data_IF_802807832541
#
_entry.id   IF_802807832541
#
_cell.length_a   1.000
_cell.length_b   1.000
_cell.length_c   1.000
_cell.angle_alpha   90.00
_cell.angle_beta   90.00
_cell.angle_gamma   90.00
#
_symmetry.space_group_name_H-M   'P 1'
#
loop_
_entity.id
_entity.type
_entity.pdbx_description
1 polymer ?
#
# COMPACT_ATOMS: atom_id res chain seq x y z
N UNK A 1 -13.90 -29.63 -0.17
CA UNK A 1 -11.84 -30.64 0.07
C UNK A 1 -12.50 -31.75 0.42
N UNK A 2 -12.21 -32.75 -0.70
CA UNK A 2 -12.55 -34.21 -0.15
C UNK A 2 -11.56 -35.31 0.29
N UNK A 3 -11.22 -35.36 1.58
CA UNK A 3 -10.72 -36.24 1.93
C UNK A 3 -10.54 -37.55 1.48
N UNK A 4 -10.06 -38.61 1.38
CA UNK A 4 -10.23 -40.32 1.30
C UNK A 4 -9.29 -40.58 2.19
N UNK A 5 -9.84 -41.50 3.10
CA UNK A 5 -9.10 -42.42 4.40
C UNK A 5 -8.35 -43.10 3.78
N UNK A 6 -7.38 -44.00 3.99
CA UNK A 6 -6.32 -45.08 3.18
C UNK A 6 -5.41 -44.48 2.05
N UNK A 7 -6.04 -43.56 1.33
CA UNK A 7 -5.17 -43.60 0.08
C UNK A 7 -4.44 -42.48 -0.16
N UNK A 8 -3.56 -42.72 -0.82
CA UNK A 8 -2.11 -41.55 -1.54
C UNK A 8 -2.68 -40.78 -1.84
N UNK A 9 -3.22 -39.35 -1.64
CA UNK A 9 -3.62 -38.43 -2.37
C UNK A 9 -2.86 -37.12 -3.40
N UNK A 10 -1.64 -37.32 -2.12
CA UNK A 10 -1.27 -36.30 -2.63
C UNK A 10 0.68 -36.76 -3.73
N UNK A 11 1.22 -36.51 -4.72
CA UNK A 11 2.17 -36.61 -4.97
C UNK A 11 2.95 -35.53 -4.71
N UNK A 12 4.32 -35.53 -4.47
CA UNK A 12 5.31 -34.53 -4.36
C UNK A 12 5.20 -33.77 -5.64
N UNK A 13 5.13 -31.88 -5.64
CA UNK A 13 5.33 -31.30 -6.68
C UNK A 13 6.90 -30.37 -6.49
N UNK A 14 6.96 -29.88 -8.21
CA UNK A 14 7.82 -28.38 -7.70
C UNK A 14 6.72 -27.59 -8.10
N UNK A 15 6.65 -26.79 -7.07
CA UNK A 15 6.19 -25.12 -7.52
C UNK A 15 7.39 -24.21 -7.20
N UNK A 16 7.00 -22.85 -7.99
CA UNK A 16 7.57 -21.90 -7.68
C UNK A 16 6.76 -20.86 -6.96
N UNK A 17 7.06 -20.52 -6.22
CA UNK A 17 5.76 -19.25 -5.43
C UNK A 17 6.06 -18.19 -6.51
N UNK A 18 5.26 -17.11 -6.65
CA UNK A 18 5.09 -16.05 -7.28
C UNK A 18 5.83 -14.44 -6.43
N UNK A 19 6.45 -13.83 -6.60
CA UNK A 19 6.05 -12.44 -6.68
C UNK A 19 4.96 -11.92 -5.47
N UNK A 20 5.35 -10.88 -4.49
CA UNK A 20 4.30 -10.99 -3.90
C UNK A 20 3.39 -9.60 -4.31
N UNK A 21 1.73 -9.84 -4.50
CA UNK A 21 1.66 -9.00 -5.20
C UNK A 21 1.01 -7.62 -4.18
N UNK A 22 0.77 -7.77 -3.03
CA UNK A 22 0.48 -6.78 -2.28
C UNK A 22 2.21 -5.85 -1.63
N UNK A 23 2.63 -6.37 -1.64
CA UNK A 23 4.69 -5.84 -1.67
C UNK A 23 4.66 -4.79 -2.87
N UNK A 24 4.55 -5.66 -4.15
CA UNK A 24 4.98 -4.85 -5.57
C UNK A 24 3.81 -3.67 -5.22
N UNK A 25 2.16 -4.16 -5.21
CA UNK A 25 1.44 -2.64 -5.01
C UNK A 25 1.75 -1.77 -3.75
N UNK A 26 2.25 -2.04 -2.67
CA UNK A 26 2.50 -1.05 -1.98
C UNK A 26 3.77 -0.01 -2.87
N UNK A 27 4.84 -0.42 -2.92
CA UNK A 27 6.08 0.00 -3.63
C UNK A 27 5.49 1.15 -4.70
N UNK A 28 4.58 0.43 -5.52
CA UNK A 28 3.76 1.33 -6.94
C UNK A 28 2.89 2.02 -6.02
N UNK A 29 2.24 2.34 -4.74
CA UNK A 29 1.28 3.31 -4.85
C UNK A 29 2.08 4.27 -3.57
N UNK A 30 3.17 3.99 -2.79
CA UNK A 30 4.38 4.48 -2.20
C UNK A 30 5.29 5.64 -3.62
N UNK A 31 5.73 5.26 -4.47
CA UNK A 31 5.78 5.91 -5.41
C UNK A 31 4.53 7.35 -6.16
N UNK A 32 3.68 6.68 -6.39
CA UNK A 32 2.26 7.49 -6.81
C UNK A 32 2.09 8.99 -5.71
N UNK A 33 2.12 7.98 -4.33
CA UNK A 33 2.17 9.01 -3.28
C UNK A 33 3.66 10.71 -3.06
N UNK A 34 4.89 9.63 -3.43
CA UNK A 34 5.52 10.72 -4.06
C UNK A 34 5.83 11.20 -4.89
N UNK A 35 5.17 10.45 -6.13
CA UNK A 35 5.53 10.93 -7.80
C UNK A 35 6.91 10.08 -8.06
N UNK A 36 7.07 9.24 -7.35
CA UNK A 36 8.52 8.77 -7.87
C UNK A 36 8.72 7.54 -8.98
N UNK A 37 10.12 7.50 -9.58
CA UNK A 37 10.13 6.37 -10.59
C UNK A 37 10.58 5.43 -9.72
N UNK A 38 10.38 3.74 -10.39
CA UNK A 38 10.38 2.75 -9.68
C UNK A 38 10.53 1.44 -10.54
N UNK A 39 11.37 0.90 -10.45
CA UNK A 39 11.44 -0.20 -10.99
C UNK A 39 11.37 -1.83 -10.18
N UNK A 40 10.58 -2.28 -10.49
CA UNK A 40 9.82 -3.45 -9.47
C UNK A 40 9.95 -4.64 -10.38
N UNK A 41 10.68 -5.49 -10.20
CA UNK A 41 11.48 -6.60 -10.75
C UNK A 41 10.84 -8.25 -9.56
N UNK A 42 10.21 -8.76 -10.54
CA UNK A 42 9.52 -9.89 -10.23
C UNK A 42 7.86 -9.88 -9.63
N UNK A 43 7.73 -9.02 -9.92
CA UNK A 43 5.98 -8.32 -9.39
C UNK A 43 5.02 -9.29 -10.27
N UNK A 44 4.47 -9.89 -9.76
CA UNK A 44 3.67 -10.96 -10.16
C UNK A 44 2.42 -9.96 -11.56
N UNK A 45 2.67 -9.60 -12.41
CA UNK A 45 2.02 -8.41 -13.19
C UNK A 45 0.52 -9.32 -13.30
N UNK A 46 0.64 -10.20 -13.74
CA UNK A 46 -0.55 -10.47 -14.48
C UNK A 46 -1.70 -11.09 -12.93
N UNK A 47 -1.09 -11.30 -11.57
CA UNK A 47 -2.09 -10.96 -10.88
C UNK A 47 -2.63 -9.68 -9.90
N UNK A 48 -1.95 -8.51 -10.66
CA UNK A 48 -1.93 -7.04 -9.73
C UNK A 48 -3.04 -6.06 -10.88
N UNK A 49 -4.28 -6.50 -11.41
CA UNK A 49 -4.67 -6.12 -12.78
C UNK A 49 -5.88 -4.87 -11.94
N UNK A 50 -6.22 -5.11 -10.73
CA UNK A 50 -7.06 -3.89 -10.06
C UNK A 50 -6.12 -2.66 -9.69
N UNK A 51 -5.23 -3.05 -9.03
CA UNK A 51 -4.21 -2.45 -8.68
C UNK A 51 -3.34 -1.46 -9.45
N UNK A 52 -2.85 -1.66 -10.81
CA UNK A 52 -2.53 -1.54 -11.87
C UNK A 52 -3.46 -0.48 -12.72
N UNK A 53 -4.85 -0.51 -12.90
CA UNK A 53 -5.70 0.14 -13.12
C UNK A 53 -6.02 1.21 -12.32
N UNK A 54 -6.11 1.00 -10.89
CA UNK A 54 -6.29 2.15 -10.21
C UNK A 54 -5.10 3.33 -10.28
N UNK A 55 -3.75 2.95 -10.62
CA UNK A 55 -2.66 2.88 -10.84
C UNK A 55 -2.40 4.28 -11.73
N UNK A 56 -2.90 3.51 -12.95
CA UNK A 56 -3.33 4.28 -14.44
C UNK A 56 -4.32 5.19 -14.05
N UNK A 57 -5.43 5.00 -13.49
CA UNK A 57 -6.23 6.05 -13.58
C UNK A 57 -6.42 7.81 -12.41
N UNK A 58 -5.41 7.27 -11.25
CA UNK A 58 -4.79 8.22 -10.68
C UNK A 58 -3.88 8.88 -11.57
N UNK A 59 -3.56 8.56 -12.78
CA UNK A 59 -2.48 8.74 -13.94
C UNK A 59 -1.04 8.81 -13.99
N UNK A 60 -0.59 7.44 -13.44
CA UNK A 60 0.44 6.76 -13.41
C UNK A 60 0.58 5.93 -14.69
N UNK A 61 1.95 5.79 -14.97
CA UNK A 61 2.22 5.38 -16.01
C UNK A 61 3.21 4.04 -16.02
N UNK A 62 3.09 3.22 -16.73
CA UNK A 62 4.07 2.29 -16.46
C UNK A 62 3.98 1.26 -18.01
N UNK A 63 5.57 0.61 -17.67
CA UNK A 63 5.97 -0.30 -18.55
C UNK A 63 6.30 -1.85 -18.42
N UNK A 64 5.61 -2.74 -19.49
CA UNK A 64 5.95 -4.28 -18.81
C UNK A 64 7.00 -4.40 -19.28
N UNK A 65 8.70 -5.32 -18.55
CA UNK A 65 9.43 -5.67 -19.84
C UNK A 65 10.33 -6.95 -18.94
N UNK A 66 9.96 -7.98 -19.83
CA UNK A 66 10.41 -9.75 -19.11
C UNK A 66 10.43 -9.69 -17.67
N UNK A 67 9.10 -9.23 -17.14
CA UNK A 67 9.01 -9.63 -15.55
C UNK A 67 9.26 -8.48 -14.82
N UNK A 68 9.49 -7.51 -15.24
CA UNK A 68 9.47 -6.18 -14.51
C UNK A 68 8.82 -5.38 -14.80
N UNK A 69 8.23 -4.40 -13.70
CA UNK A 69 7.87 -3.40 -13.80
C UNK A 69 8.31 -1.73 -14.19
N UNK A 70 8.39 -1.09 -14.51
CA UNK A 70 8.87 0.11 -15.30
C UNK A 70 7.50 0.86 -14.54
N UNK A 71 7.82 1.64 -13.50
CA UNK A 71 6.32 2.98 -12.90
C UNK A 71 7.18 4.00 -13.03
N UNK A 72 6.03 5.20 -13.77
CA UNK A 72 6.44 6.50 -13.76
C UNK A 72 5.08 7.07 -13.01
N UNK A 73 5.27 7.64 -11.73
CA UNK A 73 4.57 8.78 -11.29
C UNK A 73 4.73 10.10 -11.31
N UNK A 74 5.20 10.92 -12.01
CA UNK A 74 5.08 11.79 -12.54
C UNK A 74 3.98 12.64 -12.15
N UNK A 75 3.21 12.13 -13.31
CA UNK A 75 1.94 12.31 -13.50
C UNK A 75 0.45 12.30 -13.01
N UNK A 76 1.25 11.28 -11.78
CA UNK A 76 0.03 11.06 -11.12
C UNK A 76 -0.81 12.40 -10.01
N UNK A 77 -2.08 12.64 -10.53
CA UNK A 77 -2.27 13.72 -9.97
C UNK A 77 -3.78 14.05 -9.35
N UNK A 78 -4.50 13.21 -9.84
CA UNK A 78 -5.93 12.96 -9.27
C UNK A 78 -6.63 11.42 -8.34
N UNK A 79 -7.17 12.11 -7.62
CA UNK A 79 -7.90 10.69 -6.82
C UNK A 79 -8.68 10.42 -7.57
N UNK A 80 -8.74 9.02 -7.45
CA UNK A 80 -10.08 8.08 -8.32
C UNK A 80 -11.44 8.56 -7.45
N UNK A 81 -12.43 8.93 -7.79
CA UNK A 81 -13.72 9.21 -7.11
C UNK A 81 -14.41 8.13 -6.12
N UNK A 82 -14.01 7.02 -6.33
CA UNK A 82 -14.79 5.99 -5.76
C UNK A 82 -13.97 4.76 -6.20
N UNK A 83 -12.95 3.74 -4.98
CA UNK A 83 -12.83 2.68 -5.12
C UNK A 83 -13.47 2.03 -3.92
N UNK A 84 -13.04 0.48 -4.26
CA UNK A 84 -13.96 -0.92 -3.21
C UNK A 84 -12.96 -1.97 -3.03
N UNK A 85 -12.88 -2.35 -2.14
CA UNK A 85 -11.91 -3.72 -1.61
C UNK A 85 -13.01 -4.66 -1.73
N UNK A 86 -12.40 -5.68 -2.29
CA UNK A 86 -12.87 -6.92 -3.10
C UNK A 86 -11.99 -8.06 -2.89
N UNK A 87 -12.74 -9.24 -2.96
CA UNK A 87 -11.91 -10.43 -3.00
C UNK A 87 -11.34 -10.56 -4.19
N UNK A 88 -10.22 -11.14 -4.37
CA UNK A 88 -9.19 -11.13 -5.62
C UNK A 88 -10.20 -11.83 -6.79
N UNK A 89 -10.37 -11.53 -8.04
CA UNK A 89 -9.47 -10.44 -8.71
C UNK A 89 -9.65 -9.12 -8.68
N UNK A 90 -10.04 -8.45 -7.24
CA UNK A 90 -10.80 -7.06 -7.34
C UNK A 90 -9.68 -6.37 -6.30
N UNK A 91 -9.99 -5.42 -6.15
CA UNK A 91 -8.73 -4.34 -5.38
C UNK A 91 -9.01 -5.02 -4.07
N UNK A 92 -7.68 -5.00 -3.64
CA UNK A 92 -7.35 -5.56 -2.41
C UNK A 92 -6.98 -4.79 -1.10
N UNK A 93 -8.21 -5.55 0.03
CA UNK A 93 -7.93 -5.08 1.46
C UNK A 93 -6.75 -4.59 2.08
N UNK A 94 -5.91 -5.00 1.47
CA UNK A 94 -4.47 -5.01 1.77
C UNK A 94 -3.79 -3.63 1.49
N UNK A 95 -4.48 -3.52 0.26
CA UNK A 95 -3.94 -1.94 -0.33
C UNK A 95 -4.53 -0.78 -0.03
N UNK A 96 -5.75 -1.08 0.93
CA UNK A 96 -6.34 -0.02 1.06
C UNK A 96 -6.11 0.94 1.55
N UNK A 97 -5.52 1.05 2.72
CA UNK A 97 -4.41 1.98 3.82
C UNK A 97 -3.50 2.28 2.43
N UNK A 98 -3.04 2.13 1.92
CA UNK A 98 -1.98 2.30 0.93
C UNK A 98 -2.40 3.18 0.31
N UNK A 99 -3.49 3.04 -0.66
CA UNK A 99 -3.97 3.98 -1.75
C UNK A 99 -4.64 5.22 -0.67
N UNK A 100 -5.34 5.24 0.38
CA UNK A 100 -6.00 6.35 1.08
C UNK A 100 -4.51 7.07 1.69
N UNK A 101 -3.64 6.48 1.60
CA UNK A 101 -2.30 7.58 1.87
C UNK A 101 -1.77 8.40 0.79
N UNK A 102 -1.76 7.44 -0.28
CA UNK A 102 -1.75 8.03 -1.98
C UNK A 102 -2.76 9.37 -2.05
N UNK A 103 -3.94 9.00 -1.66
CA UNK A 103 -5.36 9.42 -2.30
C UNK A 103 -5.15 11.11 -1.38
N UNK A 104 -4.71 11.18 -0.01
CA UNK A 104 -4.51 12.49 0.76
C UNK A 104 -3.44 13.12 -0.65
N UNK A 105 -2.68 12.78 -1.26
CA UNK A 105 -1.60 13.15 -2.01
C UNK A 105 -2.13 13.81 -3.36
N UNK A 106 -3.45 13.92 -3.36
CA UNK A 106 -3.96 13.98 -4.81
C UNK A 106 -5.21 14.62 -5.06
N UNK A 107 -5.10 15.48 -6.13
CA UNK A 107 -6.48 16.65 -6.43
C UNK A 107 -8.08 15.62 -6.62
N UNK A 108 -8.76 16.43 -5.88
CA UNK A 108 -10.08 15.34 -5.60
C UNK A 108 -10.51 15.10 -4.70
N UNK A 109 -11.52 14.54 -4.58
CA UNK A 109 -12.03 13.50 -3.11
C UNK A 109 -12.17 11.87 -3.73
N UNK A 110 -11.62 11.29 -2.50
CA UNK A 110 -11.97 9.72 -2.92
C UNK A 110 -12.99 8.81 -1.97
N UNK A 111 -14.01 8.73 -2.44
CA UNK A 111 -14.58 7.77 -1.48
C UNK A 111 -14.41 6.29 -1.43
N UNK A 112 -13.77 5.64 -0.16
CA UNK A 112 -13.48 4.59 0.11
C UNK A 112 -14.11 3.58 0.14
N UNK A 113 -14.35 2.02 -0.19
CA UNK A 113 -15.55 1.28 0.54
C UNK A 113 -14.38 0.27 1.26
N UNK A 114 -14.13 -0.14 2.37
CA UNK A 114 -13.88 -1.24 2.97
C UNK A 114 -15.00 -2.14 2.92
N UNK A 115 -15.16 -3.50 1.95
CA UNK A 115 -16.05 -4.33 2.10
C UNK A 115 -15.50 -6.36 2.54
N UNK A 116 -14.27 -6.19 2.69
CA UNK A 116 -13.30 -7.44 3.29
C UNK A 116 -12.95 -7.32 4.76
N UNK A 117 -12.27 -5.83 5.14
CA UNK A 117 -12.18 -6.06 6.27
C UNK A 117 -12.36 -4.88 7.73
N UNK A 118 -13.01 -5.15 8.72
CA UNK A 118 -13.56 -4.45 9.67
C UNK A 118 -12.81 -3.79 9.73
N UNK A 119 -11.77 -4.16 10.54
CA UNK A 119 -10.62 -3.14 11.19
C UNK A 119 -9.82 -2.17 10.87
N UNK A 120 -9.36 -2.34 9.12
CA UNK A 120 -8.75 -1.48 9.01
C UNK A 120 -8.75 -0.07 8.43
N UNK A 121 -10.39 0.31 9.10
CA UNK A 121 -10.55 2.22 9.33
C UNK A 121 -9.69 2.23 10.32
N UNK A 122 -8.94 1.89 11.29
CA UNK A 122 -8.19 2.65 12.31
C UNK A 122 -6.63 3.32 11.92
N UNK A 123 -5.99 2.79 11.02
CA UNK A 123 -5.22 3.77 10.17
C UNK A 123 -5.23 5.15 9.95
N UNK A 124 -6.63 5.36 9.70
CA UNK A 124 -7.49 6.58 9.17
C UNK A 124 -6.92 7.73 10.25
N UNK A 125 -7.39 7.44 11.66
CA UNK A 125 -7.10 8.36 12.48
C UNK A 125 -5.54 8.71 13.16
N UNK A 126 -5.06 7.65 12.53
CA UNK A 126 -3.53 8.42 12.73
C UNK A 126 -3.02 9.19 11.51
N UNK A 127 -3.56 8.68 10.10
CA UNK A 127 -3.38 9.58 9.27
C UNK A 127 -4.03 11.23 9.31
N UNK A 128 -4.72 11.38 10.56
CA UNK A 128 -5.61 12.44 10.51
C UNK A 128 -4.64 13.22 11.41
N UNK A 129 -3.31 12.77 12.31
CA UNK A 129 -2.53 13.33 12.79
C UNK A 129 -1.22 13.56 12.28
N UNK A 130 -1.51 13.23 11.10
CA UNK A 130 -0.25 13.81 10.02
C UNK A 130 -0.89 14.96 9.43
N UNK A 131 -2.09 15.16 9.75
CA UNK A 131 -2.96 16.40 8.39
C UNK A 131 -3.87 15.69 7.67
N UNK A 132 -4.20 14.41 7.35
CA UNK A 132 -5.37 13.85 6.58
C UNK A 132 -6.53 14.57 6.78
N UNK A 133 -7.28 14.72 5.86
CA UNK A 133 -8.60 15.49 5.67
C UNK A 133 -9.49 14.19 5.38
N UNK A 134 -9.72 13.89 6.68
CA UNK A 134 -10.75 12.38 6.35
C UNK A 134 -11.81 12.28 6.97
N UNK A 135 -12.91 11.44 6.41
CA UNK A 135 -13.99 11.42 7.32
C UNK A 135 -14.26 9.83 7.54
N UNK A 136 -15.16 8.64 8.10
CA UNK A 136 -14.78 7.68 9.01
C UNK A 136 -16.36 7.83 8.64
N UNK A 137 -17.42 7.01 7.97
CA UNK A 137 -18.85 6.67 8.11
C UNK A 137 -18.94 5.44 7.75
N UNK A 138 -19.02 4.56 9.22
CA UNK A 138 -19.24 2.53 8.89
C UNK A 138 -18.12 2.20 7.99
N UNK A 139 -18.28 1.64 6.76
CA UNK A 139 -16.81 1.07 6.21
C UNK A 139 -16.97 1.60 5.01
N UNK A 140 -17.15 3.27 5.01
CA UNK A 140 -16.65 4.52 4.11
C UNK A 140 -15.69 5.11 4.92
N UNK A 141 -14.77 5.36 4.04
CA UNK A 141 -13.71 6.33 4.11
C UNK A 141 -13.97 7.44 2.72
N UNK A 142 -13.89 8.64 3.22
CA UNK A 142 -13.43 9.46 2.51
C UNK A 142 -12.08 10.27 2.89
N UNK A 143 -11.34 10.51 1.72
CA UNK A 143 -10.16 11.31 1.82
C UNK A 143 -10.18 12.63 0.91
N UNK A 144 -9.69 13.57 1.06
CA UNK A 144 -9.51 14.96 0.38
C UNK A 144 -7.73 15.18 0.16
N UNK A 145 -7.31 15.62 -0.75
CA UNK A 145 -6.26 16.45 -0.59
C UNK A 145 -6.22 17.43 0.47
N UNK A 146 -4.96 16.70 0.88
CA UNK A 146 -4.18 17.39 2.66
C UNK A 146 -2.92 17.87 2.28
N UNK A 147 -2.81 19.06 3.12
CA UNK A 147 -1.05 19.01 3.35
C UNK A 147 -0.63 18.02 4.61
N UNK A 148 0.07 17.24 4.48
CA UNK A 148 0.56 16.02 5.13
C UNK A 148 1.67 16.84 5.54
N UNK A 149 2.36 16.86 7.23
CA UNK A 149 2.78 17.23 8.17
C UNK A 149 3.80 16.14 9.02
N UNK A 150 4.78 16.41 9.36
CA UNK A 150 5.55 15.66 10.45
C UNK A 150 4.70 15.43 11.77
N UNK A 151 4.71 14.22 12.22
CA UNK A 151 3.94 13.85 13.30
C UNK A 151 3.97 12.81 14.30
N UNK A 152 4.07 12.54 15.05
CA UNK A 152 3.98 10.68 15.89
C UNK A 152 3.02 10.06 15.83
N UNK A 153 3.33 8.80 15.34
CA UNK A 153 1.90 8.11 14.72
C UNK A 153 2.05 6.63 15.08
N UNK A 154 0.77 6.00 15.60
CA UNK A 154 1.48 4.21 15.58
C UNK A 154 1.15 3.29 15.11
N UNK A 155 1.64 2.48 14.29
CA UNK A 155 1.45 1.40 13.54
C UNK A 155 0.82 0.71 14.10
N UNK A 156 -0.39 0.29 14.30
CA UNK A 156 -1.33 -0.97 14.50
C UNK A 156 -1.52 -2.28 13.79
N UNK A 157 -1.33 -1.83 12.82
CA UNK A 157 -1.37 -3.54 11.96
C UNK A 157 -0.36 -3.29 10.81
N UNK A 158 0.49 -4.39 10.36
CA UNK A 158 1.36 -4.27 9.02
C UNK A 158 0.83 -3.35 7.74
N UNK A 159 -0.34 -3.33 7.58
CA UNK A 159 -0.41 -2.61 5.91
C UNK A 159 -0.89 -1.12 6.33
N UNK A 160 -1.13 -0.71 7.70
CA UNK A 160 -1.87 0.63 8.24
C UNK A 160 -0.25 1.26 8.53
N UNK A 161 0.53 0.27 9.44
CA UNK A 161 1.77 0.65 9.51
C UNK A 161 2.96 1.29 7.58
N UNK A 162 2.79 0.50 7.04
CA UNK A 162 3.71 0.39 5.80
C UNK A 162 2.66 1.97 5.29
N UNK A 163 1.52 2.10 5.42
CA UNK A 163 0.66 3.51 4.94
C UNK A 163 1.25 4.77 5.90
N UNK A 164 1.07 4.64 6.99
CA UNK A 164 1.96 5.82 7.24
C UNK A 164 3.53 5.92 6.99
N UNK A 165 4.13 5.20 6.39
CA UNK A 165 5.71 5.29 6.38
C UNK A 165 5.05 5.47 4.66
N UNK A 166 4.17 5.55 3.91
CA UNK A 166 3.83 6.15 2.80
C UNK A 166 3.90 8.03 2.95
N UNK A 167 2.85 8.23 4.15
CA UNK A 167 2.29 9.52 4.40
C UNK A 167 3.78 9.95 4.86
N UNK A 168 3.92 9.72 5.65
CA UNK A 168 5.37 10.15 6.09
C UNK A 168 6.50 10.78 4.98
N UNK A 169 6.87 9.76 3.83
CA UNK A 169 7.63 10.09 2.54
C UNK A 169 6.92 11.23 1.90
N UNK A 170 6.04 11.12 1.83
CA UNK A 170 5.04 11.87 1.09
C UNK A 170 4.37 13.70 2.16
N UNK A 171 4.98 13.72 3.22
CA UNK A 171 5.08 14.86 4.69
C UNK A 171 5.67 15.86 4.22
N UNK A 172 5.02 17.01 5.03
CA UNK A 172 6.82 18.10 5.44
C UNK A 172 6.84 17.70 6.49
N UNK A 173 8.43 17.86 6.84
CA UNK A 173 8.89 17.75 8.39
C UNK A 173 9.39 16.25 8.67
N UNK A 174 8.86 16.39 9.68
CA UNK A 174 9.72 14.82 10.67
C UNK A 174 8.47 14.24 11.16
N UNK A 175 8.35 12.60 10.79
CA UNK A 175 7.87 11.94 11.24
C UNK A 175 8.18 10.98 12.36
N UNK A 176 7.57 10.37 13.67
CA UNK A 176 7.80 9.64 14.75
C UNK A 176 6.91 8.32 13.88
N UNK A 177 7.64 7.14 13.54
CA UNK A 177 6.47 6.23 13.47
C UNK A 177 6.32 5.03 14.58
N UNK A 178 5.79 4.53 15.44
CA UNK A 178 5.88 3.38 16.73
C UNK A 178 5.14 1.93 16.63
N UNK A 179 6.01 0.72 17.09
CA UNK A 179 5.67 0.12 16.84
C UNK A 179 5.47 -0.31 15.16
N UNK A 180 6.75 -0.26 14.64
CA UNK A 180 7.63 -0.67 13.45
C UNK A 180 7.31 -1.95 12.90
N UNK A 181 7.71 -3.19 14.39
CA UNK A 181 8.08 -4.33 14.51
C UNK A 181 6.51 -5.41 13.33
N UNK A 182 5.47 -4.18 13.78
CA UNK A 182 4.64 -5.10 12.70
C UNK A 182 4.52 -5.23 11.47
N UNK A 183 5.05 -4.14 10.37
CA UNK A 183 5.53 -3.60 9.27
C UNK A 183 6.92 -4.99 8.74
N UNK A 184 7.21 -5.46 9.60
CA UNK A 184 8.62 -6.08 9.26
C UNK A 184 7.74 -7.51 9.17
N UNK A 185 6.65 -7.90 9.80
CA UNK A 185 6.32 -9.19 9.54
C UNK A 185 5.74 -9.16 7.84
N UNK A 186 5.76 -8.38 6.90
CA UNK A 186 5.03 -8.59 5.84
C UNK A 186 6.04 -7.98 5.03
N UNK A 187 6.94 -7.29 5.08
CA UNK A 187 8.06 -6.56 4.48
C UNK A 187 9.05 -7.14 4.62
N UNK A 188 10.05 -7.78 3.94
CA UNK A 188 11.43 -7.97 4.12
C UNK A 188 12.45 -6.55 3.73
N UNK A 189 13.30 -6.32 4.96
CA UNK A 189 14.08 -5.39 4.94
C UNK A 189 13.61 -4.06 4.67
N UNK A 190 12.55 -3.34 4.87
CA UNK A 190 11.58 -2.05 4.83
C UNK A 190 12.78 -1.02 4.94
N UNK A 191 12.87 -1.00 5.87
CA UNK A 191 13.45 0.36 5.74
C UNK A 191 15.15 0.23 5.23
N UNK A 192 15.66 -0.39 5.02
CA UNK A 192 16.69 -0.60 4.00
C UNK A 192 16.79 -0.32 2.39
N UNK A 193 15.28 -1.28 2.17
CA UNK A 193 14.79 -0.94 0.51
C UNK A 193 14.33 0.54 0.57
N UNK A 194 13.38 1.14 1.37
CA UNK A 194 13.25 2.36 1.18
C UNK A 194 14.58 3.62 0.85
N UNK A 195 15.31 3.35 1.87
CA UNK A 195 16.82 4.03 1.66
C UNK A 195 17.43 3.95 0.76
N UNK A 196 17.54 2.67 0.30
CA UNK A 196 18.46 2.29 -1.28
C UNK A 196 17.21 2.96 -2.38
N UNK A 197 15.86 3.06 -2.36
CA UNK A 197 15.31 4.57 -3.04
C UNK A 197 15.84 5.50 -3.29
N UNK A 198 15.79 5.89 -1.73
CA UNK A 198 16.45 7.38 -1.80
C UNK A 198 15.52 8.23 -0.25
N UNK A 199 14.94 7.20 0.31
CA UNK A 199 14.02 7.84 1.77
C UNK A 199 15.08 7.61 2.86
N UNK A 200 14.99 9.21 3.57
CA UNK A 200 15.27 9.29 4.49
C UNK A 200 14.59 8.92 5.71
N UNK A 201 15.33 7.17 6.18
CA UNK A 201 14.51 7.07 7.26
C UNK A 201 15.87 6.38 8.93
N UNK A 202 15.58 7.15 9.82
CA UNK A 202 16.67 6.41 10.65
C UNK A 202 15.55 5.15 11.52
N UNK A 203 16.31 4.04 11.90
CA UNK A 203 15.73 3.34 12.83
C UNK A 203 16.48 3.27 14.39
N UNK A 204 15.31 3.45 15.33
CA UNK A 204 15.53 3.51 16.57
C UNK A 204 15.64 2.33 17.28
N UNK A 205 16.17 1.35 18.08
CA UNK A 205 15.82 0.61 18.77
C UNK A 205 15.34 0.87 20.11
N UNK A 206 13.82 0.76 20.63
CA UNK A 206 13.86 1.01 22.04
C UNK A 206 14.66 -0.06 22.86
N UNK A 207 15.21 1.15 23.81
CA UNK A 207 16.01 0.26 25.11
C UNK A 207 15.52 -0.66 26.13
#
# INVERSE_FOLDING_TARGET
VYGRRGKRLLSGCRYRVPGDRIAAGTYLLMGAATRGHLTLSGAPLDEMGAVLSLYQKIGGQYTRKSGTLVADSKNVQHAVPYVETEEYPGFPTDLQSLYLAAAMTLEGKSCICENVFEDRLRTAEELQKMGGTLQICGKWLTAEKSRLHGAEVVSQDLRGGAALVSAALAAEGFSTIRQTELIERGYERFPETLRELGAKIIVEKEI
#
